data_IF_218725475685
#
_entry.id   IF_218725475685
#
_cell.length_a   1.000
_cell.length_b   1.000
_cell.length_c   1.000
_cell.angle_alpha   90.00
_cell.angle_beta   90.00
_cell.angle_gamma   90.00
#
_symmetry.space_group_name_H-M   'P 1'
#
loop_
_entity.id
_entity.type
_entity.pdbx_description
1 polymer ?
#
# COMPACT_ATOMS: atom_id res chain seq x y z
N UNK A 1 24.09 -12.10 -11.41
CA UNK A 1 22.56 -11.00 -11.43
C UNK A 1 21.76 -11.97 -11.17
N UNK A 2 21.03 -12.02 -10.03
CA UNK A 2 19.72 -13.33 -9.44
C UNK A 2 18.62 -12.00 -9.41
N UNK A 3 17.20 -12.63 -9.69
CA UNK A 3 16.47 -11.97 -8.57
C UNK A 3 16.10 -13.01 -7.74
N UNK A 4 15.79 -11.58 -6.77
CA UNK A 4 15.19 -11.97 -5.11
C UNK A 4 14.16 -11.91 -4.94
N UNK A 5 13.00 -12.49 -4.79
CA UNK A 5 11.62 -12.27 -4.83
C UNK A 5 11.36 -12.74 -3.07
N UNK A 6 11.23 -11.97 -2.11
CA UNK A 6 10.61 -12.04 -0.66
C UNK A 6 9.44 -11.51 -0.42
N UNK A 7 8.90 -12.19 0.32
CA UNK A 7 7.84 -12.13 1.10
C UNK A 7 7.70 -12.22 2.54
N UNK A 8 7.04 -11.89 3.61
CA UNK A 8 6.74 -11.54 4.64
C UNK A 8 5.77 -11.67 5.48
N UNK A 9 5.48 -12.41 6.33
CA UNK A 9 4.54 -12.51 7.56
C UNK A 9 5.21 -11.95 8.84
N UNK A 10 4.23 -11.55 9.46
CA UNK A 10 4.13 -10.27 10.66
C UNK A 10 3.65 -10.15 11.78
N UNK A 11 3.54 -10.21 13.20
CA UNK A 11 2.54 -9.75 13.82
C UNK A 11 2.81 -8.63 14.82
N UNK A 12 1.48 -7.47 14.23
CA UNK A 12 0.98 -6.34 15.17
C UNK A 12 1.19 -6.49 16.47
N UNK A 13 2.39 -5.56 17.15
CA UNK A 13 2.35 -5.57 18.40
C UNK A 13 2.60 -4.06 18.31
N UNK A 14 2.05 -3.47 19.85
CA UNK A 14 2.66 -2.30 20.84
C UNK A 14 4.00 -2.83 21.48
N UNK A 15 5.06 -1.79 20.68
CA UNK A 15 5.59 -1.81 21.62
C UNK A 15 6.40 -0.68 22.30
N UNK A 16 6.34 -1.44 23.91
CA UNK A 16 7.04 -0.45 25.29
C UNK A 16 7.71 0.27 24.65
N UNK A 17 9.46 -0.06 23.96
CA UNK A 17 9.97 0.72 23.92
C UNK A 17 10.21 1.96 23.17
N UNK A 18 9.46 1.90 22.08
CA UNK A 18 9.57 2.81 21.10
C UNK A 18 7.47 3.52 21.30
N UNK A 19 6.74 3.32 22.24
CA UNK A 19 5.46 3.59 22.83
C UNK A 19 4.88 3.68 21.53
N UNK A 20 4.99 2.83 20.18
CA UNK A 20 4.77 2.75 19.09
C UNK A 20 3.88 1.49 18.46
N UNK A 21 2.69 1.16 17.63
CA UNK A 21 2.35 -0.04 17.25
C UNK A 21 3.83 -0.50 16.12
N UNK A 22 3.73 -1.15 15.96
CA UNK A 22 5.23 -2.24 15.50
C UNK A 22 4.93 -3.73 14.89
N UNK A 23 5.12 -3.75 13.56
CA UNK A 23 4.87 -4.87 13.20
C UNK A 23 6.19 -6.25 13.30
N UNK A 24 6.42 -6.78 14.30
CA UNK A 24 7.60 -7.48 14.16
C UNK A 24 7.19 -8.72 13.24
N UNK A 25 8.58 -8.89 12.39
CA UNK A 25 8.49 -10.02 11.28
C UNK A 25 8.48 -11.39 12.06
N UNK A 26 7.47 -12.42 11.37
CA UNK A 26 7.86 -13.81 12.24
C UNK A 26 7.79 -14.60 11.04
N UNK A 27 8.37 -14.51 9.89
CA UNK A 27 8.48 -15.13 9.00
C UNK A 27 8.62 -14.51 7.81
N UNK A 28 10.20 -15.24 7.47
CA UNK A 28 10.99 -14.68 5.91
C UNK A 28 10.78 -15.78 4.89
N UNK A 29 10.31 -15.51 3.33
CA UNK A 29 10.45 -16.40 2.87
C UNK A 29 11.02 -15.87 1.39
N UNK A 30 11.70 -16.56 0.70
CA UNK A 30 12.62 -15.99 -0.43
C UNK A 30 12.49 -17.29 -1.22
N UNK A 31 12.51 -16.48 -2.89
CA UNK A 31 13.07 -17.52 -3.78
C UNK A 31 14.02 -16.73 -4.73
N UNK A 32 15.12 -17.31 -4.83
CA UNK A 32 16.25 -17.26 -6.07
C UNK A 32 15.61 -17.55 -7.75
N UNK A 33 15.72 -16.18 -8.49
CA UNK A 33 15.10 -16.55 -9.99
C UNK A 33 16.37 -16.59 -10.76
N UNK A 34 16.61 -17.18 -11.62
CA UNK A 34 18.36 -17.21 -12.91
C UNK A 34 17.69 -16.22 -13.73
N UNK A 35 18.76 -16.39 -14.26
CA UNK A 35 18.30 -15.00 -15.45
C UNK A 35 17.28 -15.61 -16.36
N UNK A 36 17.38 -17.56 -16.73
CA UNK A 36 16.63 -17.89 -17.21
C UNK A 36 15.42 -17.90 -16.54
N UNK A 37 14.78 -17.02 -15.84
CA UNK A 37 13.54 -17.46 -15.16
C UNK A 37 12.61 -18.54 -14.14
N UNK A 38 14.30 -19.63 -14.18
CA UNK A 38 13.86 -20.37 -13.54
C UNK A 38 14.18 -20.73 -11.80
N UNK A 39 13.47 -20.88 -10.88
CA UNK A 39 13.62 -21.03 -9.46
C UNK A 39 14.88 -21.86 -9.17
N UNK A 40 16.10 -21.36 -8.66
CA UNK A 40 17.32 -22.02 -8.40
C UNK A 40 17.28 -22.42 -7.03
N UNK A 41 16.83 -21.76 -6.04
CA UNK A 41 17.41 -21.90 -4.55
C UNK A 41 15.68 -20.72 -3.46
N UNK A 42 15.90 -21.50 -2.60
CA UNK A 42 14.98 -20.77 -1.63
C UNK A 42 15.46 -20.33 -0.66
N UNK A 43 14.81 -19.62 0.58
CA UNK A 43 15.26 -19.15 1.78
C UNK A 43 13.86 -18.98 2.47
N UNK A 44 14.15 -19.69 3.74
CA UNK A 44 12.70 -19.56 4.54
C UNK A 44 13.57 -19.52 5.87
N UNK A 45 13.02 -19.17 6.96
CA UNK A 45 13.02 -18.35 8.30
C UNK A 45 11.69 -17.98 8.88
N UNK A 46 11.95 -18.97 9.95
CA UNK A 46 10.56 -18.70 11.18
C UNK A 46 11.81 -17.77 12.07
N UNK A 47 10.67 -16.62 12.41
CA UNK A 47 11.81 -15.57 13.74
C UNK A 47 10.66 -15.61 15.00
N UNK A 48 11.83 -15.73 15.81
CA UNK A 48 11.53 -15.92 17.06
C UNK A 48 10.77 -14.27 17.96
N UNK A 49 9.62 -13.91 17.92
CA UNK A 49 9.61 -12.94 18.49
C UNK A 49 9.91 -12.43 19.79
N UNK A 50 10.07 -11.12 19.88
CA UNK A 50 10.89 -10.71 21.32
C UNK A 50 10.32 -9.51 21.54
N UNK A 51 9.08 -8.78 21.28
CA UNK A 51 8.83 -7.81 21.28
C UNK A 51 7.45 -8.35 21.70
N UNK A 52 6.59 -8.63 21.10
CA UNK A 52 5.28 -9.75 21.63
C UNK A 52 5.29 -11.16 22.21
N UNK A 53 4.85 -10.98 23.49
CA UNK A 53 4.69 -13.08 23.64
C UNK A 53 3.70 -13.99 23.43
N UNK A 54 2.98 -12.69 22.70
CA UNK A 54 1.14 -13.33 22.30
C UNK A 54 1.26 -13.05 21.11
N UNK A 55 0.89 -14.23 19.92
CA UNK A 55 0.63 -14.79 18.25
C UNK A 55 -0.86 -13.73 18.60
N UNK A 56 -1.37 -12.90 17.77
CA UNK A 56 -2.72 -12.13 17.25
C UNK A 56 -3.41 -14.02 16.50
N UNK A 57 -4.62 -14.09 17.66
CA UNK A 57 -5.02 -15.34 16.53
C UNK A 57 -5.51 -15.17 15.44
N UNK A 58 -5.64 -14.11 14.70
CA UNK A 58 -5.52 -13.42 13.15
C UNK A 58 -4.76 -13.76 12.48
N UNK A 59 -2.95 -13.50 12.95
CA UNK A 59 -2.07 -13.94 12.25
C UNK A 59 -2.05 -15.09 11.88
N UNK A 60 -2.55 -16.35 13.26
CA UNK A 60 -2.35 -17.57 13.38
C UNK A 60 -2.76 -18.28 12.41
N UNK A 61 -4.54 -17.82 12.27
CA UNK A 61 -5.32 -18.24 11.02
C UNK A 61 -5.01 -17.83 9.70
N UNK A 62 -4.49 -16.48 9.63
CA UNK A 62 -3.90 -16.41 8.00
C UNK A 62 -2.63 -17.41 7.89
N UNK A 63 -1.47 -17.28 8.56
CA UNK A 63 -0.33 -18.08 8.48
C UNK A 63 -0.02 -19.36 8.79
N UNK A 64 -0.85 -20.23 9.38
CA UNK A 64 -1.31 -21.03 10.03
C UNK A 64 0.18 -21.83 11.09
N UNK A 65 1.24 -20.50 11.24
CA UNK A 65 2.46 -20.12 12.07
C UNK A 65 1.87 -21.29 13.25
N UNK A 66 2.56 -22.01 14.39
CA UNK A 66 2.00 -22.76 15.87
C UNK A 66 2.87 -21.96 16.53
N UNK A 67 2.63 -21.41 18.07
CA UNK A 67 3.80 -21.41 18.81
C UNK A 67 4.80 -21.98 19.19
N UNK A 68 5.02 -23.29 18.48
CA UNK A 68 6.22 -24.00 18.81
C UNK A 68 7.02 -23.57 18.10
N UNK A 69 6.58 -23.74 16.40
CA UNK A 69 7.08 -22.77 15.52
C UNK A 69 8.39 -21.51 16.09
N UNK A 70 7.18 -21.05 15.97
CA UNK A 70 7.92 -19.64 17.08
C UNK A 70 8.80 -19.70 18.07
N UNK A 71 8.58 -20.45 18.62
CA UNK A 71 9.97 -20.44 19.94
C UNK A 71 11.19 -21.12 19.53
N UNK A 72 10.98 -22.07 18.47
CA UNK A 72 12.29 -22.22 17.66
C UNK A 72 12.78 -21.65 16.93
N UNK A 73 12.61 -20.20 16.45
CA UNK A 73 12.34 -19.50 15.48
C UNK A 73 13.89 -18.79 15.32
N UNK A 74 14.33 -18.14 14.66
CA UNK A 74 16.02 -17.64 15.25
C UNK A 74 15.59 -16.31 15.68
N UNK A 75 16.74 -15.69 15.89
CA UNK A 75 16.63 -13.95 16.18
C UNK A 75 16.40 -13.47 14.89
N UNK A 76 15.50 -12.47 14.96
CA UNK A 76 15.42 -11.49 13.72
C UNK A 76 17.41 -11.37 12.68
N UNK A 77 17.96 -10.95 14.09
CA UNK A 77 19.25 -10.76 13.23
C UNK A 77 20.41 -11.47 12.53
N UNK A 78 20.10 -12.64 13.11
CA UNK A 78 20.66 -14.26 12.51
C UNK A 78 20.14 -14.18 11.09
N UNK A 79 18.63 -13.91 11.13
CA UNK A 79 18.13 -14.37 9.94
C UNK A 79 18.16 -13.47 8.82
N UNK A 80 18.39 -12.32 9.26
CA UNK A 80 18.95 -11.09 8.20
C UNK A 80 20.14 -11.88 7.45
N UNK A 81 21.19 -11.86 8.91
CA UNK A 81 22.25 -12.25 8.26
C UNK A 81 22.78 -13.51 7.50
N UNK A 82 21.65 -14.63 7.65
CA UNK A 82 21.64 -15.66 6.57
C UNK A 82 21.22 -15.74 5.50
N UNK A 83 20.14 -14.35 5.50
CA UNK A 83 19.51 -14.04 4.01
C UNK A 83 20.06 -13.45 3.28
N UNK A 84 21.08 -12.04 4.20
CA UNK A 84 22.06 -11.38 3.41
C UNK A 84 23.00 -12.48 2.80
N UNK A 85 24.27 -13.68 3.30
CA UNK A 85 24.63 -14.48 3.17
C UNK A 85 24.22 -15.25 1.50
N UNK A 86 22.82 -15.88 1.86
CA UNK A 86 22.27 -16.62 0.90
C UNK A 86 21.94 -15.85 -0.52
N UNK A 87 21.78 -14.60 -0.13
CA UNK A 87 21.48 -13.52 -1.15
C UNK A 87 22.90 -13.66 -2.44
N UNK A 88 23.98 -12.96 -1.51
CA UNK A 88 25.53 -13.12 -1.86
C UNK A 88 25.91 -12.30 -2.91
N UNK A 89 25.15 -12.50 -4.38
CA UNK A 89 25.21 -11.39 -5.22
C UNK A 89 24.67 -9.99 -5.39
N UNK A 90 26.03 -8.80 -4.72
CA UNK A 90 25.64 -7.76 -4.79
C UNK A 90 24.60 -6.88 -6.44
N UNK A 91 24.76 -7.60 -7.12
CA UNK A 91 24.49 -7.08 -8.25
C UNK A 91 22.47 -7.62 -7.89
N UNK A 92 22.58 -9.00 -7.25
CA UNK A 92 20.85 -9.09 -7.28
C UNK A 92 19.79 -7.98 -7.34
N UNK A 93 18.97 -8.13 -7.46
CA UNK A 93 17.27 -7.18 -7.71
C UNK A 93 16.34 -8.04 -6.40
N UNK A 94 16.31 -7.19 -5.53
CA UNK A 94 14.97 -7.63 -4.38
C UNK A 94 14.08 -7.59 -5.20
N UNK A 95 12.79 -7.90 -5.04
CA UNK A 95 11.08 -7.54 -5.27
C UNK A 95 10.51 -8.18 -3.98
N UNK A 96 9.79 -7.27 -3.77
CA UNK A 96 8.27 -7.90 -3.22
C UNK A 96 7.10 -7.60 -4.18
N UNK A 97 6.34 -8.06 -3.44
CA UNK A 97 4.80 -8.20 -4.33
C UNK A 97 4.36 -6.50 -4.14
N UNK A 98 4.58 -5.92 -2.74
CA UNK A 98 4.11 -4.55 -2.63
C UNK A 98 5.47 -4.15 -1.99
N UNK A 99 5.59 -2.54 -1.86
CA UNK A 99 6.42 -1.67 -1.54
C UNK A 99 6.01 -2.35 0.81
N UNK A 100 4.78 -3.11 0.96
CA UNK A 100 4.60 -3.26 2.40
C UNK A 100 5.91 -3.72 3.19
N UNK A 101 5.62 -5.18 2.56
CA UNK A 101 7.11 -5.89 2.87
C UNK A 101 8.44 -4.60 3.54
N UNK A 102 8.39 -4.16 2.18
CA UNK A 102 10.02 -3.58 2.32
C UNK A 102 10.27 -2.35 3.35
N UNK A 103 8.92 -1.81 3.84
CA UNK A 103 8.65 -1.06 5.24
C UNK A 103 8.54 -1.55 6.44
N UNK A 104 7.92 -2.59 6.42
CA UNK A 104 8.14 -3.78 7.62
C UNK A 104 9.65 -3.88 7.73
N UNK A 105 10.14 -4.70 6.81
CA UNK A 105 11.91 -5.12 7.30
C UNK A 105 12.73 -3.67 7.15
N UNK A 106 12.32 -2.68 6.40
CA UNK A 106 13.34 -1.49 7.19
C UNK A 106 12.74 -1.02 8.77
N UNK A 107 11.96 -1.29 9.14
CA UNK A 107 11.22 -0.88 10.17
C UNK A 107 11.97 -1.75 11.13
N UNK A 108 11.79 -3.21 11.11
CA UNK A 108 12.51 -4.35 11.62
C UNK A 108 14.31 -4.35 11.99
N UNK A 109 14.50 -3.55 11.03
CA UNK A 109 15.95 -3.52 10.57
C UNK A 109 16.43 -2.23 11.80
N UNK A 110 15.43 -1.00 11.78
CA UNK A 110 16.07 0.19 12.79
C UNK A 110 15.29 -0.04 14.18
N UNK A 111 14.80 -1.11 14.32
CA UNK A 111 14.16 -1.64 15.69
C UNK A 111 15.36 -2.56 16.10
N UNK A 112 15.79 -3.87 15.34
CA UNK A 112 16.99 -4.76 16.06
C UNK A 112 18.04 -4.78 15.73
N UNK A 113 18.55 -3.63 14.27
CA UNK A 113 19.61 -3.77 13.90
C UNK A 113 20.31 -2.20 14.46
N UNK A 114 19.70 -0.83 14.51
CA UNK A 114 19.79 0.33 14.43
C UNK A 114 20.42 0.67 13.03
N UNK A 115 19.49 -0.01 12.14
CA UNK A 115 20.23 0.61 10.66
C UNK A 115 19.07 1.33 9.95
N UNK A 116 19.15 2.45 9.34
CA UNK A 116 18.22 3.12 8.43
C UNK A 116 17.70 2.46 7.11
N UNK A 117 18.79 1.62 6.64
CA UNK A 117 18.74 0.85 5.53
C UNK A 117 18.87 -0.65 5.83
N UNK A 118 18.25 -1.17 4.74
CA UNK A 118 18.14 -2.61 4.43
C UNK A 118 19.79 -3.01 3.96
N UNK A 119 20.13 -4.07 5.06
CA UNK A 119 21.87 -4.44 4.65
C UNK A 119 22.18 -5.03 3.31
N UNK A 120 21.21 -6.09 2.28
CA UNK A 120 21.23 -6.52 1.56
C UNK A 120 20.39 -5.86 0.54
N UNK A 121 19.61 -5.02 -0.13
CA UNK A 121 19.42 -4.55 -0.84
C UNK A 121 19.80 -3.24 -1.60
N UNK A 122 20.99 -3.66 -2.80
CA UNK A 122 20.99 -2.28 -3.63
C UNK A 122 20.30 -2.33 -4.60
N UNK A 123 19.44 -2.92 -5.12
CA UNK A 123 18.37 -3.02 -6.11
C UNK A 123 17.43 -3.16 -5.56
N UNK A 124 16.00 -2.49 -5.99
CA UNK A 124 14.97 -2.80 -5.79
C UNK A 124 14.01 -2.70 -6.69
N UNK A 125 13.06 -3.63 -6.80
CA UNK A 125 11.79 -3.43 -8.02
C UNK A 125 10.28 -4.14 -7.11
N UNK A 126 9.54 -3.07 -7.22
CA UNK A 126 7.80 -3.09 -6.92
C UNK A 126 7.50 -4.17 -8.13
N UNK A 127 7.13 -5.39 -7.43
CA UNK A 127 6.27 -6.45 -8.50
C UNK A 127 5.37 -6.25 -8.85
N UNK A 128 4.24 -5.60 -8.17
CA UNK A 128 3.22 -5.03 -8.16
C UNK A 128 2.54 -4.09 -9.45
N UNK A 129 3.89 -2.79 -8.86
CA UNK A 129 3.80 -1.92 -9.87
C UNK A 129 4.06 -2.20 -11.04
N UNK A 130 5.13 -3.29 -11.65
CA UNK A 130 5.69 -3.89 -12.79
C UNK A 130 4.21 -4.29 -13.35
N UNK A 131 3.44 -5.61 -12.19
CA UNK A 131 2.38 -6.24 -13.28
C UNK A 131 1.26 -5.35 -13.67
N UNK A 132 0.70 -4.26 -12.93
CA UNK A 132 -0.12 -3.63 -13.21
C UNK A 132 0.21 -3.07 -14.34
N UNK A 133 1.65 -1.98 -14.73
CA UNK A 133 2.49 -1.58 -16.23
C UNK A 133 2.31 -2.26 -17.09
N UNK A 134 2.51 -4.31 -17.21
CA UNK A 134 2.36 -5.01 -18.11
C UNK A 134 0.92 -5.52 -18.05
N UNK A 135 0.18 -5.44 -17.06
CA UNK A 135 -1.67 -5.58 -17.42
C UNK A 135 -2.73 -4.46 -18.20
N UNK A 136 -1.89 -3.33 -18.01
CA UNK A 136 -2.31 -2.06 -18.93
C UNK A 136 -3.84 -1.83 -17.21
N UNK A 137 -3.26 -2.37 -16.00
CA UNK A 137 -4.11 -1.98 -15.29
C UNK A 137 -3.85 -0.20 -14.70
N UNK A 138 -5.08 0.16 -14.01
CA UNK A 138 -4.93 1.87 -13.26
C UNK A 138 -4.73 1.38 -12.28
N UNK A 139 -3.76 2.89 -11.82
CA UNK A 139 -3.17 2.94 -10.68
C UNK A 139 -4.22 3.08 -9.61
N UNK A 140 -5.60 3.04 -9.49
CA UNK A 140 -6.82 3.10 -8.66
C UNK A 140 -6.85 1.55 -8.28
N UNK A 141 -6.39 0.76 -9.13
CA UNK A 141 -6.89 -0.98 -8.70
C UNK A 141 -5.87 -1.76 -7.90
N UNK A 142 -5.52 -2.15 -6.92
CA UNK A 142 -4.35 -2.92 -6.41
C UNK A 142 -4.95 -4.01 -6.67
N UNK A 143 -4.14 -4.52 -7.45
CA UNK A 143 -4.15 -6.67 -7.26
C UNK A 143 -3.67 -7.13 -6.05
N UNK A 144 -4.38 -7.92 -5.71
CA UNK A 144 -3.41 -9.05 -4.70
C UNK A 144 -3.05 -10.00 -5.73
N UNK A 145 -2.01 -10.57 -4.95
CA UNK A 145 -1.33 -12.11 -5.54
C UNK A 145 -1.76 -13.00 -6.06
N UNK A 146 -2.68 -13.55 -5.17
CA UNK A 146 -4.43 -14.51 -5.45
C UNK A 146 -4.73 -14.04 -6.98
N UNK A 147 -5.35 -12.66 -7.27
CA UNK A 147 -5.92 -12.26 -8.33
C UNK A 147 -4.70 -11.89 -9.50
N UNK A 148 -3.69 -12.25 -9.18
CA UNK A 148 -2.69 -11.93 -10.20
C UNK A 148 -2.34 -13.20 -10.67
N UNK A 149 -2.15 -14.46 -9.93
CA UNK A 149 -1.90 -15.71 -10.72
C UNK A 149 -3.13 -16.41 -11.49
N UNK A 150 -5.03 -16.04 -10.80
CA UNK A 150 -5.62 -16.41 -11.52
C UNK A 150 -5.54 -15.74 -13.13
N UNK A 151 -5.36 -14.51 -13.01
CA UNK A 151 -5.20 -13.87 -14.58
C UNK A 151 -4.66 -14.32 -15.34
N UNK A 152 -3.28 -14.80 -14.76
CA UNK A 152 -1.89 -15.75 -15.77
C UNK A 152 -2.55 -17.14 -15.37
N UNK A 153 -3.51 -17.65 -14.94
CA UNK A 153 -3.82 -18.56 -15.19
C UNK A 153 -2.39 -19.59 -14.39
N UNK A 154 -2.20 -19.19 -13.13
CA UNK A 154 -1.07 -19.96 -12.55
C UNK A 154 -1.98 -20.45 -11.35
N UNK A 155 -1.78 -22.27 -11.24
CA UNK A 155 -2.78 -22.51 -9.82
C UNK A 155 -1.57 -22.58 -8.82
N UNK A 156 -2.73 -21.85 -8.12
CA UNK A 156 -2.14 -21.88 -6.90
C UNK A 156 -2.69 -23.17 -5.80
N UNK A 157 -1.36 -24.12 -5.92
CA UNK A 157 -1.57 -25.50 -4.88
C UNK A 157 -1.37 -25.09 -3.40
N UNK A 158 -1.53 -24.19 -2.88
CA UNK A 158 -0.91 -23.95 -1.43
C UNK A 158 -2.26 -24.37 -0.43
N UNK A 159 -2.19 -25.07 0.41
CA UNK A 159 -2.64 -25.39 1.42
C UNK A 159 -3.75 -24.62 2.09
N UNK A 160 -4.00 -23.70 1.81
CA UNK A 160 -5.12 -22.42 2.45
C UNK A 160 -4.89 -21.64 3.34
N UNK A 161 -3.32 -21.77 3.55
CA UNK A 161 -2.81 -20.98 4.76
C UNK A 161 -1.46 -19.68 3.58
N UNK A 162 -1.32 -18.71 3.95
CA UNK A 162 -0.27 -18.05 3.71
C UNK A 162 0.79 -18.20 4.20
N UNK A 163 1.79 -18.96 3.69
CA UNK A 163 3.15 -18.85 3.95
C UNK A 163 4.11 -18.21 3.07
N UNK A 164 4.93 -17.22 3.93
CA UNK A 164 5.41 -16.43 2.99
C UNK A 164 6.61 -16.94 2.16
N UNK A 165 7.00 -17.72 2.28
CA UNK A 165 8.05 -18.58 0.83
C UNK A 165 6.74 -19.31 -0.08
N UNK A 166 6.29 -19.81 -0.06
CA UNK A 166 4.54 -20.15 -1.13
C UNK A 166 4.42 -19.16 -1.76
N UNK A 167 4.21 -17.82 -0.95
CA UNK A 167 3.71 -16.50 -1.85
C UNK A 167 5.29 -15.78 -2.42
N UNK A 168 6.30 -16.09 -1.62
CA UNK A 168 7.68 -15.59 -2.67
C UNK A 168 7.68 -16.93 -3.90
N UNK A 169 7.24 -17.84 -3.64
CA UNK A 169 7.30 -18.64 -5.48
C UNK A 169 6.09 -18.45 -5.68
N UNK A 170 5.46 -18.24 -5.62
CA UNK A 170 3.83 -17.83 -6.70
C UNK A 170 4.24 -16.44 -7.10
N UNK A 171 4.78 -15.59 -6.70
CA UNK A 171 5.54 -13.90 -6.78
C UNK A 171 6.30 -14.36 -7.65
N UNK A 172 7.37 -15.12 -7.63
CA UNK A 172 8.50 -15.57 -8.76
C UNK A 172 7.93 -16.22 -9.92
N UNK A 173 6.67 -16.74 -10.05
CA UNK A 173 6.25 -17.32 -11.00
C UNK A 173 5.36 -16.43 -11.83
N UNK A 174 4.69 -15.56 -11.17
CA UNK A 174 3.92 -14.23 -11.73
C UNK A 174 4.95 -13.25 -12.74
N UNK A 175 6.54 -13.00 -11.84
CA UNK A 175 7.39 -12.31 -12.66
C UNK A 175 8.07 -13.15 -13.57
N UNK A 176 8.24 -14.53 -13.16
CA UNK A 176 8.06 -15.04 -14.81
C UNK A 176 7.81 -15.37 -16.01
N UNK A 177 6.57 -15.03 -15.82
CA UNK A 177 5.42 -15.02 -16.78
C UNK A 177 5.38 -13.45 -17.72
N UNK A 178 5.31 -12.85 -16.78
CA UNK A 178 5.46 -11.12 -17.39
C UNK A 178 6.62 -10.34 -17.74
N UNK A 179 7.99 -11.33 -17.35
CA UNK A 179 9.17 -10.84 -17.45
C UNK A 179 10.06 -10.38 -18.93
N UNK A 180 9.90 -8.86 -18.69
CA UNK A 180 10.45 -7.83 -20.10
C UNK A 180 11.32 -7.41 -19.83
N UNK A 181 13.07 -7.77 -20.53
CA UNK A 181 14.24 -6.74 -19.94
C UNK A 181 13.76 -5.46 -20.04
N UNK A 182 13.50 -4.82 -21.15
CA UNK A 182 13.30 -3.88 -21.36
C UNK A 182 12.25 -3.01 -20.42
N UNK A 183 11.46 -3.21 -20.64
CA UNK A 183 9.78 -2.93 -19.53
C UNK A 183 10.54 -2.78 -17.90
N UNK A 184 11.21 -3.58 -17.63
CA UNK A 184 10.92 -4.55 -16.34
C UNK A 184 13.02 -2.96 -15.88
N UNK A 185 13.59 -3.11 -16.60
CA UNK A 185 14.68 -1.80 -16.29
C UNK A 185 14.13 -0.49 -15.64
N UNK A 186 12.99 -0.60 -16.15
CA UNK A 186 12.85 0.91 -15.70
C UNK A 186 11.80 0.40 -14.02
N UNK A 187 12.11 -0.20 -13.93
CA UNK A 187 10.92 -0.64 -12.20
C UNK A 187 12.01 -1.37 -11.36
N UNK A 188 13.53 -1.04 -12.18
CA UNK A 188 14.46 -1.38 -10.95
C UNK A 188 14.98 0.28 -10.61
N UNK A 189 15.17 0.17 -9.47
CA UNK A 189 15.79 1.48 -8.38
C UNK A 189 17.06 1.30 -7.18
N UNK A 190 17.81 1.80 -7.19
CA UNK A 190 19.08 1.88 -6.60
C UNK A 190 18.40 2.05 -5.62
N UNK A 191 18.55 1.49 -4.12
CA UNK A 191 18.42 1.73 -2.98
C UNK A 191 19.02 2.63 -2.19
N UNK A 192 19.23 3.94 -2.78
CA UNK A 192 20.03 4.59 -2.25
C UNK A 192 19.22 5.91 -1.26
N UNK A 193 19.41 6.70 -0.68
CA UNK A 193 19.08 7.69 0.16
C UNK A 193 17.62 8.68 -0.41
N UNK A 194 18.14 8.97 -1.75
CA UNK A 194 16.96 9.45 -2.21
C UNK A 194 15.64 8.45 -1.99
N UNK A 195 15.95 6.75 -2.92
CA UNK A 195 14.64 5.99 -2.55
C UNK A 195 14.12 5.60 -1.06
N UNK A 196 14.91 5.99 -0.17
CA UNK A 196 14.48 5.30 1.06
C UNK A 196 14.11 6.84 1.48
N UNK A 197 14.09 7.85 0.96
CA UNK A 197 13.55 8.99 1.60
C UNK A 197 12.30 9.10 1.02
N UNK A 198 11.94 8.64 -0.42
CA UNK A 198 10.75 8.74 -1.09
C UNK A 198 9.66 7.41 -0.47
N UNK A 199 10.48 6.23 0.24
CA UNK A 199 9.56 4.69 0.44
C UNK A 199 9.01 5.47 1.52
N UNK A 200 9.95 6.08 2.81
CA UNK A 200 9.95 6.40 3.81
C UNK A 200 8.62 7.76 4.15
N UNK A 201 8.51 8.61 3.20
CA UNK A 201 7.67 10.14 3.00
C UNK A 201 5.65 9.44 3.37
N UNK A 202 5.74 9.83 4.65
CA UNK A 202 4.31 9.60 4.84
C UNK A 202 3.07 11.15 4.07
N UNK A 203 2.23 10.04 2.88
CA UNK A 203 1.25 11.33 2.19
C UNK A 203 0.54 11.59 3.68
N UNK A 204 0.27 13.32 3.35
CA UNK A 204 0.22 14.03 4.52
C UNK A 204 -1.36 14.83 3.90
N UNK A 205 -2.66 14.84 4.52
CA UNK A 205 -3.72 15.59 3.98
C UNK A 205 -3.28 16.83 4.98
N UNK A 206 -3.80 18.03 3.52
CA UNK A 206 -3.60 19.52 3.87
C UNK A 206 -4.91 19.64 4.09
N UNK A 207 -4.70 20.70 5.42
CA UNK A 207 -6.03 20.36 6.57
C UNK A 207 -6.00 22.22 6.24
N UNK A 208 -5.35 22.90 5.54
CA UNK A 208 -5.68 24.43 5.98
C UNK A 208 -5.50 25.21 4.35
N UNK A 209 -6.17 25.70 3.95
CA UNK A 209 -6.28 26.07 2.49
C UNK A 209 -5.71 27.32 2.37
N UNK A 210 -4.86 27.86 3.35
CA UNK A 210 -3.50 29.08 3.14
C UNK A 210 -2.31 27.90 2.77
N UNK A 211 -2.07 26.87 2.93
CA UNK A 211 -0.78 26.14 2.40
C UNK A 211 -0.43 26.75 1.57
N UNK A 212 1.27 26.17 0.89
CA UNK A 212 0.91 27.07 -0.06
C UNK A 212 1.44 25.70 -1.33
N UNK A 213 0.48 24.38 -0.72
CA UNK A 213 0.79 23.23 -1.68
C UNK A 213 -0.83 23.30 -2.25
N UNK A 214 -1.43 24.41 -1.91
CA UNK A 214 -2.97 24.16 -2.01
C UNK A 214 -2.81 25.29 -3.75
N UNK A 215 -3.76 24.54 -4.56
CA UNK A 215 -3.95 25.39 -5.67
C UNK A 215 -5.03 25.74 -5.87
N UNK A 216 -5.79 27.18 -5.45
CA UNK A 216 -7.17 27.70 -5.41
C UNK A 216 -7.74 27.82 -6.46
N UNK A 217 -7.25 27.88 -8.05
CA UNK A 217 -7.77 27.77 -8.86
C UNK A 217 -8.84 26.51 -9.38
N UNK A 218 -7.90 25.28 -8.48
CA UNK A 218 -8.74 24.03 -8.77
C UNK A 218 -9.91 23.37 -7.39
N UNK A 219 -10.21 25.00 -6.89
CA UNK A 219 -11.34 24.61 -5.96
C UNK A 219 -12.46 25.86 -7.16
N UNK A 220 -12.52 26.04 -8.42
CA UNK A 220 -13.74 26.42 -8.91
C UNK A 220 -14.51 25.15 -9.76
N UNK A 221 -15.84 25.09 -9.58
CA UNK A 221 -16.41 24.43 -9.97
C UNK A 221 -17.29 24.51 -11.43
N UNK A 222 -17.95 23.50 -11.97
CA UNK A 222 -18.85 23.73 -12.92
C UNK A 222 -20.37 22.97 -12.76
N UNK A 223 -21.53 23.24 -12.99
CA UNK A 223 -22.89 22.21 -12.87
C UNK A 223 -22.61 21.31 -13.75
N UNK A 224 -23.17 20.10 -12.91
CA UNK A 224 -23.18 19.06 -13.80
C UNK A 224 -24.16 18.70 -14.91
N UNK A 225 -25.27 19.84 -15.14
CA UNK A 225 -26.19 19.92 -16.12
C UNK A 225 -26.06 20.67 -17.26
N UNK A 226 -25.49 22.27 -16.65
CA UNK A 226 -25.32 23.28 -17.63
C UNK A 226 -23.97 23.84 -18.29
N UNK A 227 -22.70 22.74 -17.37
CA UNK A 227 -21.44 23.41 -17.58
C UNK A 227 -21.55 24.82 -17.16
N UNK A 228 -22.16 25.52 -16.44
CA UNK A 228 -21.94 26.62 -16.45
C UNK A 228 -20.89 27.05 -14.64
N UNK A 229 -20.50 27.62 -14.37
CA UNK A 229 -20.04 27.93 -13.12
C UNK A 229 -20.80 28.23 -12.34
N UNK A 230 -20.14 27.98 -11.02
CA UNK A 230 -21.12 27.24 -9.51
C UNK A 230 -20.67 28.25 -9.01
N UNK A 231 -21.56 29.17 -7.97
CA UNK A 231 -21.29 30.03 -7.23
C UNK A 231 -21.13 29.67 -5.75
N UNK A 232 -20.14 29.38 -4.53
CA UNK A 232 -20.04 29.20 -3.75
C UNK A 232 -21.00 29.73 -2.53
N UNK A 233 -21.55 29.01 -1.74
CA UNK A 233 -22.39 29.37 -0.87
C UNK A 233 -22.09 29.26 1.00
N UNK A 234 -21.11 29.86 1.23
CA UNK A 234 -20.51 29.87 2.67
C UNK A 234 -19.04 29.53 2.58
N UNK A 235 -18.28 28.81 3.76
CA UNK A 235 -17.24 29.05 3.81
C UNK A 235 -16.61 27.23 3.88
N UNK A 236 -15.52 27.00 3.42
CA UNK A 236 -15.01 25.89 3.53
C UNK A 236 -15.01 25.59 4.85
N UNK A 237 -15.23 24.44 5.32
CA UNK A 237 -15.44 23.69 6.33
C UNK A 237 -14.04 22.51 6.18
N UNK A 238 -13.37 22.25 7.13
CA UNK A 238 -12.74 21.28 6.95
C UNK A 238 -12.85 20.22 7.74
N UNK A 239 -13.43 18.89 7.44
CA UNK A 239 -13.74 17.31 8.30
C UNK A 239 -13.64 16.11 7.25
N UNK A 240 -13.08 15.35 8.12
CA UNK A 240 -13.04 14.22 7.31
C UNK A 240 -12.27 14.12 6.38
N UNK A 241 -10.85 14.65 6.90
CA UNK A 241 -9.79 14.63 5.83
C UNK A 241 -9.94 15.08 4.55
N UNK A 242 -11.43 16.14 4.09
CA UNK A 242 -11.73 16.53 3.28
C UNK A 242 -12.29 18.21 3.13
N UNK A 243 -12.14 19.29 2.39
CA UNK A 243 -12.84 20.13 2.51
C UNK A 243 -13.62 20.43 1.81
N UNK A 244 -15.20 21.03 2.83
CA UNK A 244 -16.09 20.73 1.83
C UNK A 244 -17.12 22.34 2.04
N UNK A 245 -17.26 22.82 1.16
CA UNK A 245 -18.52 24.08 1.00
C UNK A 245 -19.74 24.05 -0.11
N UNK A 246 -20.70 24.38 0.14
CA UNK A 246 -21.95 24.58 -0.59
C UNK A 246 -21.76 25.60 -1.59
N UNK A 247 -22.33 25.26 -3.06
CA UNK A 247 -22.18 25.71 -4.38
C UNK A 247 -24.06 25.84 -4.53
N UNK A 248 -24.42 26.96 -5.68
CA UNK A 248 -25.60 26.96 -5.84
C UNK A 248 -25.09 27.29 -7.64
N UNK A 249 -26.09 26.76 -8.37
CA UNK A 249 -26.65 26.86 -10.12
C UNK A 249 -27.41 27.70 -10.05
N UNK A 250 -27.63 29.16 -10.27
CA UNK A 250 -28.49 30.38 -10.90
C UNK A 250 -29.00 30.04 -12.02
N UNK A 251 -28.52 28.57 -12.55
CA UNK A 251 -29.78 28.64 -14.38
C UNK A 251 -30.15 27.55 -14.10
N UNK A 252 -29.94 26.31 -13.24
CA UNK A 252 -30.54 25.18 -12.73
C UNK A 252 -31.34 25.09 -11.70
N UNK A 253 -31.31 26.05 -10.67
CA UNK A 253 -31.59 26.22 -9.19
C UNK A 253 -31.43 25.27 -8.68
N UNK A 254 -30.37 24.82 -8.50
CA UNK A 254 -29.57 23.52 -7.89
C UNK A 254 -28.78 23.74 -6.78
N UNK A 255 -28.65 23.38 -5.68
CA UNK A 255 -27.64 23.06 -4.63
C UNK A 255 -27.34 21.89 -4.84
N UNK A 256 -25.54 22.24 -4.32
CA UNK A 256 -24.35 20.94 -4.71
C UNK A 256 -23.68 21.54 -3.34
N UNK A 257 -22.95 20.45 -3.04
CA UNK A 257 -21.80 19.79 -2.09
C UNK A 257 -20.96 19.55 -2.46
N UNK A 258 -19.74 20.34 -2.56
CA UNK A 258 -18.18 20.60 -2.89
C UNK A 258 -17.91 19.79 -2.19
N UNK A 259 -16.41 18.62 -2.28
CA UNK A 259 -15.38 18.12 -1.23
C UNK A 259 -14.35 18.36 -2.24
N UNK A 260 -13.30 19.12 -1.74
CA UNK A 260 -12.00 19.00 -1.93
C UNK A 260 -11.04 18.34 -1.58
N UNK A 261 -10.20 17.30 -1.66
CA UNK A 261 -9.25 16.79 -0.52
C UNK A 261 -7.75 16.97 -1.17
N UNK A 262 -7.45 17.54 -0.37
CA UNK A 262 -5.17 17.80 -0.80
C UNK A 262 -5.03 16.87 -0.46
N UNK A 263 -3.94 16.02 -0.96
CA UNK A 263 -2.87 15.05 -0.55
C UNK A 263 -1.61 15.51 -0.80
N UNK A 264 -0.48 15.89 0.29
CA UNK A 264 0.55 16.31 -0.04
C UNK A 264 1.33 15.10 -0.02
N UNK A 265 1.76 14.33 -1.10
CA UNK A 265 2.67 13.29 -1.70
C UNK A 265 4.18 13.74 -1.76
N UNK A 266 5.31 12.77 -1.88
CA UNK A 266 6.67 12.89 -2.70
C UNK A 266 6.51 13.88 -3.63
N UNK A 267 6.10 13.37 -4.34
CA UNK A 267 5.57 14.05 -5.96
C UNK A 267 5.41 15.49 -5.91
N UNK A 268 4.98 16.22 -4.67
CA UNK A 268 4.16 17.04 -4.70
C UNK A 268 2.20 16.97 -4.16
N UNK A 269 1.70 18.00 -4.56
CA UNK A 269 0.06 18.25 -3.83
C UNK A 269 -0.73 17.56 -4.95
N UNK A 270 -1.16 16.40 -4.55
CA UNK A 270 -2.68 16.41 -5.49
C UNK A 270 -3.95 16.52 -5.09
N UNK A 271 -4.97 17.39 -6.13
CA UNK A 271 -6.38 17.92 -5.26
C UNK A 271 -6.85 16.86 -6.42
N UNK A 272 -8.15 16.23 -5.33
CA UNK A 272 -8.78 15.23 -5.81
C UNK A 272 -10.27 16.27 -5.56
N UNK A 273 -11.81 16.25 -6.42
CA UNK A 273 -12.71 17.24 -6.38
C UNK A 273 -13.73 16.47 -6.50
N UNK A 274 -14.64 16.59 -6.11
CA UNK A 274 -15.90 15.76 -6.22
C UNK A 274 -17.17 17.32 -6.09
N UNK A 275 -18.72 17.06 -6.74
CA UNK A 275 -19.26 18.28 -6.77
C UNK A 275 -20.33 16.69 -6.78
N UNK A 276 -21.18 17.17 -5.60
CA UNK A 276 -22.48 16.33 -5.26
C UNK A 276 -23.63 17.24 -5.49
N UNK A 277 -24.64 17.10 -5.81
CA UNK A 277 -26.30 17.44 -6.06
C UNK A 277 -27.04 16.97 -4.71
N UNK A 278 -27.48 18.20 -3.76
CA UNK A 278 -28.51 17.79 -2.52
C UNK A 278 -29.51 17.37 -3.01
N UNK A 279 -30.11 16.47 -2.19
CA UNK A 279 -31.64 15.81 -2.90
C UNK A 279 -32.92 17.38 -2.71
N UNK A 280 -33.43 17.31 -3.31
CA UNK A 280 -34.31 18.43 -3.45
C UNK A 280 -35.41 18.03 -1.95
N UNK A 281 -35.31 18.81 -0.91
CA UNK A 281 -36.15 18.68 0.23
C UNK A 281 -37.73 17.93 -0.24
N UNK A 282 -38.27 16.96 0.55
CA UNK A 282 -39.52 16.57 0.19
C UNK A 282 -40.35 17.51 0.19
N UNK A 283 -41.57 17.33 -0.38
CA UNK A 283 -42.70 18.75 -0.24
C UNK A 283 -43.43 18.86 0.96
N UNK A 284 -43.74 19.85 1.44
CA UNK A 284 -44.30 19.97 2.51
C UNK A 284 -46.19 19.27 2.77
N UNK A 285 -45.92 18.12 3.40
CA UNK A 285 -47.55 17.53 3.49
C UNK A 285 -48.11 19.01 4.00
N UNK A 286 -48.63 19.94 3.32
CA UNK A 286 -50.23 20.08 3.77
C UNK A 286 -51.01 19.38 4.52
N UNK A 287 -51.15 19.18 5.69
CA UNK A 287 -52.31 18.62 6.41
C UNK A 287 -53.29 19.37 5.93
N UNK A 288 -54.17 18.92 5.40
CA UNK A 288 -55.67 19.75 4.72
C UNK A 288 -56.31 19.87 5.89
N UNK A 289 -56.60 20.81 7.16
CA UNK A 289 -57.31 20.13 8.09
C UNK A 289 -58.76 20.47 7.47
N UNK A 290 -59.56 19.42 7.45
CA UNK A 290 -60.99 19.14 6.71
C UNK A 290 -61.92 19.76 7.63
N UNK A 291 -62.47 21.05 7.73
CA UNK A 291 -63.61 21.53 8.88
C UNK A 291 -64.63 20.64 8.87
N UNK A 292 -65.09 19.88 10.33
CA UNK A 292 -66.11 19.19 10.87
C UNK A 292 -67.47 20.64 10.92
N UNK A 293 -68.08 20.77 10.79
CA UNK A 293 -69.38 21.70 11.09
C UNK A 293 -70.01 20.81 11.37
#
# INVERSE_FOLDING_TARGET
MAFIILDLEWNGTYSKKTRKYFNEIIEIGAVKVSRSLEPVDTFHAVIRPVVTRRLSSVVRSLTGIEKEELKEGRPFTQAVSQLRRWIADPSAIVMTWSTTDLLVLLENCRYFLNQDRIPFIKNYADLQAYFHFKMGLSGSQQTGLVKACEMLGISDNRQDKHRALDDSVLSGQVFARIYDSEAFSRFVFCADEEFYRRLTYKTTIISDLKNEYVNLAKLKFKCCDCGNPVERVGEWCFRSRAFYADYYCAECDKKYTARVQVKLKYSGAETAKTLIQKPEPPPEEHEVLEGGQ
#
